data_IF_393338074938
#
_entry.id   IF_393338074938
#
_cell.length_a   1.000
_cell.length_b   1.000
_cell.length_c   1.000
_cell.angle_alpha   90.00
_cell.angle_beta   90.00
_cell.angle_gamma   90.00
#
_symmetry.space_group_name_H-M   'P 1'
#
loop_
_entity.id
_entity.type
_entity.pdbx_description
1 polymer ?
#
# COMPACT_ATOMS: atom_id res chain seq x y z
N UNK A 1 20.16 1.82 -3.84
CA UNK A 1 19.06 0.54 -3.83
C UNK A 1 17.64 1.28 -3.88
N UNK A 2 17.65 1.74 -1.81
CA UNK A 2 16.08 2.18 -1.92
C UNK A 2 15.57 2.90 -2.92
N UNK A 3 16.09 3.93 -3.41
CA UNK A 3 15.74 4.53 -4.22
C UNK A 3 14.94 3.96 -6.13
N UNK A 4 15.35 2.56 -5.90
CA UNK A 4 15.27 1.95 -7.31
C UNK A 4 13.96 0.93 -6.78
N UNK A 5 14.04 0.26 -5.73
CA UNK A 5 13.15 -0.39 -5.11
C UNK A 5 11.88 0.97 -4.59
N UNK A 6 11.72 2.01 -4.47
CA UNK A 6 10.98 2.96 -4.13
C UNK A 6 10.34 3.30 -5.85
N UNK A 7 10.89 3.28 -6.86
CA UNK A 7 10.52 3.10 -8.26
C UNK A 7 9.62 2.36 -8.44
N UNK A 8 10.26 1.01 -8.30
CA UNK A 8 9.46 -0.09 -8.93
C UNK A 8 8.37 -0.06 -8.31
N UNK A 9 8.11 0.23 -6.66
CA UNK A 9 7.36 0.19 -6.16
C UNK A 9 5.92 1.55 -6.33
N UNK A 10 6.11 2.46 -6.67
CA UNK A 10 5.40 3.59 -7.40
C UNK A 10 4.58 2.99 -9.00
N UNK A 11 5.42 2.34 -9.45
CA UNK A 11 4.77 1.70 -10.40
C UNK A 11 3.76 0.50 -10.38
N UNK A 12 4.51 -0.25 -9.31
CA UNK A 12 3.48 -1.76 -8.80
C UNK A 12 2.23 -1.48 -7.96
N UNK A 13 2.26 -0.23 -7.52
CA UNK A 13 1.31 0.42 -6.89
C UNK A 13 -0.02 1.13 -7.58
N UNK A 14 0.48 1.79 -8.63
CA UNK A 14 -0.38 2.37 -10.00
C UNK A 14 -0.56 1.01 -10.73
N UNK A 15 -0.05 0.03 -11.01
CA UNK A 15 -0.49 -1.32 -11.48
C UNK A 15 -1.28 -2.21 -10.42
N UNK A 16 -1.49 -2.23 -9.10
CA UNK A 16 -2.69 -2.95 -8.46
C UNK A 16 -3.54 -2.22 -8.24
N UNK A 17 -3.98 -1.11 -8.88
CA UNK A 17 -5.56 -0.41 -8.83
C UNK A 17 -6.00 -0.70 -10.38
N UNK A 18 -5.19 -1.18 -11.34
CA UNK A 18 -5.61 -1.55 -12.40
C UNK A 18 -5.81 -2.82 -13.03
N UNK A 19 -4.48 -3.79 -12.99
CA UNK A 19 -5.26 -4.95 -12.98
C UNK A 19 -5.67 -5.91 -12.40
N UNK A 20 -6.07 -5.65 -11.41
CA UNK A 20 -7.07 -6.84 -10.67
C UNK A 20 -8.68 -6.62 -11.39
N UNK A 21 -8.73 -5.09 -11.48
CA UNK A 21 -10.17 -4.99 -11.87
C UNK A 21 -10.34 -5.58 -13.31
N UNK A 22 -9.19 -4.86 -14.00
CA UNK A 22 -9.35 -5.70 -15.43
C UNK A 22 -9.43 -7.12 -15.98
N UNK A 23 -8.58 -7.43 -14.82
CA UNK A 23 -8.81 -9.48 -14.76
C UNK A 23 -10.20 -9.59 -14.30
N UNK A 24 -10.44 -9.56 -13.18
CA UNK A 24 -11.88 -9.66 -12.15
C UNK A 24 -12.87 -9.62 -13.55
N UNK A 25 -13.03 -8.38 -14.45
CA UNK A 25 -14.33 -8.32 -15.78
C UNK A 25 -13.78 -9.42 -16.13
N UNK A 26 -12.63 -9.92 -16.87
CA UNK A 26 -12.50 -10.89 -17.76
C UNK A 26 -12.76 -12.49 -17.44
N UNK A 27 -12.21 -12.51 -16.00
CA UNK A 27 -13.27 -13.77 -15.07
C UNK A 27 -14.71 -13.64 -15.25
N UNK A 28 -15.35 -12.74 -15.38
CA UNK A 28 -16.36 -12.74 -15.21
C UNK A 28 -17.36 -12.87 -16.31
N UNK A 29 -16.83 -11.88 -17.15
CA UNK A 29 -17.40 -12.43 -18.35
C UNK A 29 -17.09 -14.05 -18.71
N UNK A 30 -16.27 -14.86 -18.62
CA UNK A 30 -15.83 -16.04 -19.13
C UNK A 30 -16.83 -16.77 -18.52
N UNK A 31 -16.92 -16.69 -17.32
CA UNK A 31 -17.66 -17.29 -16.39
C UNK A 31 -19.34 -17.11 -16.52
N UNK A 32 -19.54 -16.02 -17.12
CA UNK A 32 -20.84 -15.75 -17.74
C UNK A 32 -21.24 -16.30 -18.92
N UNK A 33 -19.46 -16.59 -19.84
CA UNK A 33 -20.26 -17.64 -21.28
C UNK A 33 -20.18 -19.00 -20.37
N UNK A 34 -19.88 -19.95 -19.72
CA UNK A 34 -19.59 -20.80 -19.74
C UNK A 34 -20.96 -21.12 -18.67
N UNK A 35 -21.51 -20.07 -17.36
CA UNK A 35 -22.56 -20.78 -16.82
C UNK A 35 -23.57 -20.55 -17.20
N UNK A 36 -23.75 -19.09 -18.58
CA UNK A 36 -25.31 -18.78 -18.77
C UNK A 36 -25.38 -17.33 -17.67
N UNK A 37 -25.20 -17.61 -16.70
CA UNK A 37 -25.24 -16.60 -15.26
C UNK A 37 -24.07 -15.92 -15.57
N UNK A 38 -24.72 -14.53 -14.91
CA UNK A 38 -23.47 -13.34 -14.59
C UNK A 38 -23.52 -12.97 -12.95
N UNK A 39 -22.50 -13.73 -12.31
CA UNK A 39 -22.07 -13.86 -10.84
C UNK A 39 -21.33 -12.87 -10.59
N UNK A 40 -21.41 -11.37 -10.69
CA UNK A 40 -20.69 -10.27 -10.16
C UNK A 40 -19.73 -10.24 -8.95
N UNK A 41 -21.07 -10.02 -8.47
CA UNK A 41 -20.90 -10.11 -7.24
C UNK A 41 -20.36 -10.98 -5.73
N UNK A 42 -20.53 -12.23 -6.80
CA UNK A 42 -19.69 -13.47 -5.80
C UNK A 42 -17.96 -12.80 -5.70
N UNK A 43 -17.96 -13.06 -7.51
CA UNK A 43 -16.17 -12.69 -7.51
C UNK A 43 -15.59 -11.39 -6.78
N UNK A 44 -16.51 -10.23 -6.95
CA UNK A 44 -16.12 -9.16 -6.29
C UNK A 44 -15.60 -9.15 -4.90
N UNK A 45 -17.15 -9.84 -4.24
CA UNK A 45 -17.22 -10.03 -2.57
C UNK A 45 -15.25 -11.13 -2.86
N UNK A 46 -15.10 -12.15 -2.60
CA UNK A 46 -13.76 -12.84 -2.97
C UNK A 46 -12.99 -12.20 -2.95
N UNK A 47 -12.55 -11.08 -3.87
CA UNK A 47 -11.53 -10.43 -4.33
C UNK A 47 -11.31 -9.39 -2.75
N UNK A 48 -12.20 -8.52 -2.62
CA UNK A 48 -12.34 -7.54 -1.55
C UNK A 48 -12.14 -7.94 -0.41
N UNK A 49 -12.48 -9.51 -0.24
CA UNK A 49 -11.94 -9.63 1.43
C UNK A 49 -10.71 -10.59 0.98
N UNK A 50 -10.38 -11.03 -0.09
CA UNK A 50 -8.58 -11.52 0.23
C UNK A 50 -8.00 -10.52 0.52
N UNK A 51 -7.91 -9.12 -0.29
CA UNK A 51 -7.41 -7.95 -0.14
C UNK A 51 -7.08 -7.43 1.50
N UNK A 52 -8.51 -7.66 1.83
CA UNK A 52 -8.69 -6.90 3.32
C UNK A 52 -7.94 -8.20 4.44
N UNK A 53 -7.69 -9.59 4.26
CA UNK A 53 -6.99 -10.31 4.89
C UNK A 53 -5.58 -10.29 4.66
N UNK A 54 -5.07 -9.97 3.46
CA UNK A 54 -3.82 -9.58 3.37
C UNK A 54 -3.14 -8.01 4.30
N UNK A 55 -4.36 -7.31 4.04
CA UNK A 55 -3.61 -5.86 4.61
C UNK A 55 -3.62 -6.23 6.17
N UNK A 56 -4.63 -6.47 6.13
CA UNK A 56 -4.34 -7.37 8.25
C UNK A 56 -3.38 -7.59 8.80
N UNK A 57 -2.77 -8.15 8.10
CA UNK A 57 -1.01 -9.35 8.13
C UNK A 57 -0.13 -8.24 7.73
N UNK A 58 0.05 -7.19 6.51
CA UNK A 58 0.96 -6.23 5.94
C UNK A 58 0.55 -5.36 7.08
N UNK A 59 0.06 -4.51 8.06
CA UNK A 59 0.09 -3.33 8.94
C UNK A 59 -0.07 -4.15 10.01
N UNK A 60 0.24 -5.36 10.23
CA UNK A 60 0.46 -5.90 12.22
C UNK A 60 1.50 -6.00 12.44
N UNK A 61 2.43 -6.90 11.03
CA UNK A 61 3.26 -7.30 11.31
C UNK A 61 4.67 -6.15 11.25
N UNK A 62 4.44 -5.98 10.26
CA UNK A 62 5.79 -4.34 10.74
C UNK A 62 5.81 -3.47 11.97
N UNK A 63 4.43 -3.52 12.73
CA UNK A 63 3.54 -2.83 13.93
C UNK A 63 4.99 -3.37 14.89
N UNK A 64 4.35 -4.97 15.05
CA UNK A 64 5.41 -6.01 15.92
C UNK A 64 6.62 -5.92 15.81
N UNK A 65 7.11 -5.84 14.60
CA UNK A 65 8.81 -6.09 14.73
C UNK A 65 9.08 -5.01 15.06
N UNK A 66 8.35 -3.17 14.36
CA UNK A 66 9.09 -2.07 15.29
C UNK A 66 8.95 -2.42 16.54
N UNK A 67 8.14 -2.33 17.33
CA UNK A 67 7.87 -2.34 18.58
C UNK A 67 9.49 -3.40 19.23
N UNK A 68 9.61 -4.79 18.42
CA UNK A 68 10.75 -5.34 18.90
C UNK A 68 12.19 -4.60 18.58
N UNK A 69 12.40 -3.73 18.03
CA UNK A 69 13.34 -2.80 17.48
C UNK A 69 13.24 -1.52 18.80
N UNK A 70 12.78 -1.58 19.25
CA UNK A 70 12.36 -0.40 20.46
C UNK A 70 12.06 0.76 19.82
N UNK A 71 10.68 0.95 18.88
CA UNK A 71 9.73 1.70 18.88
C UNK A 71 9.25 2.24 19.91
N UNK A 72 9.15 3.87 20.23
CA UNK A 72 8.77 4.57 20.87
C UNK A 72 8.13 5.66 19.90
N UNK A 73 7.06 6.13 20.06
CA UNK A 73 6.10 7.19 19.62
C UNK A 73 6.77 8.29 20.34
N UNK A 74 7.06 9.41 19.21
CA UNK A 74 8.05 10.79 19.56
C UNK A 74 9.34 11.04 19.81
N UNK A 75 9.82 9.27 19.84
CA UNK A 75 11.14 9.33 20.30
C UNK A 75 11.06 8.84 21.87
N UNK A 76 10.18 8.86 22.36
CA UNK A 76 9.95 8.84 23.61
C UNK A 76 10.13 10.26 24.68
N UNK A 77 9.77 11.08 23.74
CA UNK A 77 9.14 12.71 23.64
C UNK A 77 8.03 12.80 24.21
N UNK A 78 7.72 13.29 25.44
CA UNK A 78 6.16 14.00 25.83
C UNK A 78 5.31 14.69 24.66
N UNK A 79 6.25 15.57 24.07
CA UNK A 79 5.53 16.41 23.11
C UNK A 79 6.45 17.21 22.20
N UNK A 80 6.67 17.54 20.99
CA UNK A 80 7.21 18.11 19.70
C UNK A 80 6.98 16.83 18.77
N UNK A 81 8.04 17.90 17.67
CA UNK A 81 7.55 16.64 16.42
C UNK A 81 6.57 16.40 15.92
N UNK A 82 5.66 17.55 15.83
CA UNK A 82 4.52 17.66 15.60
C UNK A 82 3.25 17.27 16.30
N UNK A 83 3.75 17.74 17.30
CA UNK A 83 3.09 17.25 18.35
C UNK A 83 2.99 18.53 19.18
N UNK A 84 1.70 19.32 19.76
CA UNK A 84 1.61 20.48 20.41
C UNK A 84 2.79 20.56 21.64
N UNK A 85 2.84 21.28 22.18
CA UNK A 85 3.68 21.22 23.38
C UNK A 85 2.97 22.25 24.74
N UNK A 86 2.68 21.79 25.73
CA UNK A 86 2.22 22.50 26.83
C UNK A 86 2.70 23.95 27.26
N UNK A 87 3.65 24.38 26.77
CA UNK A 87 4.01 25.74 27.28
C UNK A 87 4.11 26.11 25.91
N UNK A 88 3.99 27.67 26.05
CA UNK A 88 4.55 28.77 25.01
C UNK A 88 5.89 28.54 24.91
N UNK A 89 6.43 28.55 23.24
CA UNK A 89 7.40 28.19 22.65
C UNK A 89 8.24 27.26 23.20
N UNK A 90 7.76 26.41 23.74
CA UNK A 90 8.20 24.75 23.98
C UNK A 90 8.47 24.47 22.71
N UNK A 91 9.44 23.63 21.86
CA UNK A 91 9.69 22.77 20.57
C UNK A 91 9.48 21.12 21.40
N UNK A 92 9.97 20.98 21.83
CA UNK A 92 10.05 19.66 22.41
C UNK A 92 10.08 19.68 23.55
N UNK A 93 9.96 18.15 24.54
CA UNK A 93 10.37 17.71 25.84
C UNK A 93 10.47 16.33 25.95
N UNK A 94 11.72 15.95 25.91
CA UNK A 94 12.67 14.57 25.72
C UNK A 94 12.97 14.45 27.18
N UNK A 95 12.80 13.35 27.40
CA UNK A 95 13.97 12.45 28.57
C UNK A 95 15.20 13.02 28.72
N UNK A 96 15.46 14.34 29.57
CA UNK A 96 17.55 14.56 29.18
C UNK A 96 17.39 15.35 28.36
N UNK A 97 16.59 16.08 27.50
CA UNK A 97 16.84 16.99 26.57
C UNK A 97 15.20 17.99 26.27
N UNK A 98 15.15 19.07 26.39
CA UNK A 98 14.40 20.07 26.14
C UNK A 98 14.97 21.37 25.41
N UNK A 99 13.56 21.58 24.15
CA UNK A 99 14.48 22.70 23.35
C UNK A 99 13.00 23.81 22.92
N UNK A 100 13.64 24.72 23.35
CA UNK A 100 12.34 26.05 23.00
C UNK A 100 12.88 26.88 21.89
N UNK A 101 11.66 27.21 21.50
CA UNK A 101 11.65 28.09 20.03
C UNK A 101 12.41 29.98 20.56
N UNK A 102 11.81 30.80 21.61
CA UNK A 102 12.08 31.98 22.06
C UNK A 102 12.10 31.46 23.68
N UNK A 103 12.83 32.25 24.38
CA UNK A 103 12.71 33.38 25.08
C UNK A 103 11.94 34.41 26.18
N UNK A 104 10.43 34.16 26.04
CA UNK A 104 9.71 35.04 26.51
C UNK A 104 9.31 36.37 25.90
N UNK A 105 9.60 36.72 24.89
CA UNK A 105 9.42 37.63 23.98
C UNK A 105 9.60 37.62 22.25
N UNK A 106 8.68 38.31 21.33
CA UNK A 106 8.56 37.89 19.93
C UNK A 106 10.30 38.51 19.16
N UNK A 107 10.77 39.93 20.02
CA UNK A 107 12.01 40.29 19.80
C UNK A 107 13.45 39.25 20.04
N UNK A 108 12.66 38.30 21.19
CA UNK A 108 14.14 37.24 22.06
C UNK A 108 14.70 36.72 21.22
N UNK A 109 16.28 36.54 20.88
CA UNK A 109 17.01 36.10 20.33
C UNK A 109 16.60 34.04 20.61
N UNK A 110 16.22 34.04 19.27
CA UNK A 110 15.97 32.50 18.75
C UNK A 110 16.91 31.26 19.71
N UNK A 111 16.60 30.74 20.80
CA UNK A 111 17.45 30.08 21.05
C UNK A 111 17.35 28.56 20.84
N UNK A 112 17.91 28.90 19.09
CA UNK A 112 18.90 27.48 18.39
C UNK A 112 19.65 26.99 19.12
N UNK A 113 19.33 26.15 19.59
CA UNK A 113 20.65 25.03 19.85
C UNK A 113 20.32 24.91 18.04
N UNK A 114 22.32 24.43 17.32
CA UNK A 114 22.86 24.65 16.28
C UNK A 114 21.65 24.53 15.38
N UNK A 115 21.59 25.16 14.44
CA UNK A 115 20.80 25.14 13.50
C UNK A 115 20.84 23.62 12.77
N UNK A 116 21.69 23.31 12.69
CA UNK A 116 21.90 21.68 12.07
C UNK A 116 21.34 20.56 13.29
N UNK A 117 20.61 20.92 14.38
CA UNK A 117 20.55 19.86 15.73
C UNK A 117 19.32 19.33 15.23
N UNK A 118 18.70 18.12 15.16
CA UNK A 118 17.90 17.64 14.83
C UNK A 118 16.95 17.24 16.06
N UNK A 119 15.99 17.19 16.18
CA UNK A 119 14.84 16.96 17.28
C UNK A 119 15.03 15.76 17.41
N UNK A 120 15.27 15.46 18.82
CA UNK A 120 15.94 14.12 19.50
C UNK A 120 14.73 13.08 19.48
N UNK A 121 13.29 13.94 18.94
CA UNK A 121 12.14 12.97 18.93
C UNK A 121 12.45 12.27 17.50
N UNK A 122 12.92 13.07 16.46
CA UNK A 122 12.99 12.68 15.68
C UNK A 122 13.67 11.41 15.14
N UNK A 123 14.67 11.10 16.03
CA UNK A 123 15.68 10.16 15.96
C UNK A 123 14.66 8.93 16.41
N UNK A 124 14.92 7.33 15.36
CA UNK A 124 14.49 6.53 16.09
C UNK A 124 15.92 5.51 15.80
N UNK A 125 15.64 4.21 16.51
CA UNK A 125 16.81 2.87 16.12
C UNK A 125 16.87 2.73 15.24
N UNK A 126 18.03 2.52 14.88
CA UNK A 126 18.58 2.11 13.30
C UNK A 126 17.49 0.83 12.95
N UNK A 127 17.40 -0.06 14.03
CA UNK A 127 16.34 -0.90 13.73
C UNK A 127 15.23 -0.62 13.71
N UNK A 128 14.41 0.29 13.66
CA UNK A 128 13.22 0.97 13.30
C UNK A 128 13.21 1.54 12.35
N UNK A 129 14.29 2.21 11.73
CA UNK A 129 14.64 2.54 10.90
C UNK A 129 14.41 1.68 9.35
N UNK A 130 15.22 0.82 9.57
CA UNK A 130 15.38 -0.67 8.30
C UNK A 130 13.99 -1.51 8.14
N UNK A 131 13.23 -1.78 9.44
CA UNK A 131 11.73 -1.97 9.67
C UNK A 131 11.03 -1.46 8.34
N UNK A 132 10.59 0.08 9.11
CA UNK A 132 10.12 0.82 8.13
C UNK A 132 10.71 0.72 6.44
N UNK A 133 11.86 0.84 5.91
CA UNK A 133 12.23 0.96 5.00
C UNK A 133 12.09 -0.57 4.06
N UNK A 134 11.92 -1.18 4.56
CA UNK A 134 11.99 -2.92 4.64
C UNK A 134 10.86 -3.11 4.10
N UNK A 135 9.47 -2.82 5.20
CA UNK A 135 8.17 -2.87 4.71
C UNK A 135 7.41 -1.79 4.35
N UNK A 136 8.03 -0.64 4.04
CA UNK A 136 7.38 0.35 3.47
C UNK A 136 7.36 -0.24 2.04
N UNK A 137 8.82 -0.24 1.43
CA UNK A 137 9.61 -0.46 -0.28
C UNK A 137 10.16 -1.93 -0.21
N UNK A 138 10.66 -2.22 0.48
CA UNK A 138 12.01 -3.54 0.27
C UNK A 138 10.44 -4.85 -0.06
N UNK A 139 9.91 -4.88 0.59
CA UNK A 139 8.75 -6.19 0.64
C UNK A 139 7.74 -5.79 -0.45
N UNK A 140 7.20 -4.58 -0.55
CA UNK A 140 6.17 -4.35 -1.25
C UNK A 140 6.66 -3.97 -2.89
N UNK A 141 8.09 -3.71 -3.04
CA UNK A 141 8.55 -3.74 -4.16
C UNK A 141 9.09 -5.18 -4.72
N UNK A 142 9.16 -6.20 -3.85
CA UNK A 142 9.86 -7.68 -4.07
C UNK A 142 7.99 -8.46 -4.66
N UNK A 143 7.19 -8.21 -4.16
CA UNK A 143 5.63 -8.60 -4.12
C UNK A 143 5.16 -7.84 -5.32
N UNK A 144 5.46 -6.77 -5.64
CA UNK A 144 4.85 -6.16 -7.23
C UNK A 144 6.09 -6.64 -8.53
N UNK A 145 7.28 -7.57 -8.02
CA UNK A 145 7.49 -7.88 -9.40
C UNK A 145 7.31 -8.91 -8.99
N UNK A 146 7.04 -9.72 -8.27
CA UNK A 146 6.33 -11.23 -8.14
C UNK A 146 5.22 -11.27 -9.26
N UNK A 147 4.01 -10.15 -8.48
CA UNK A 147 2.76 -10.48 -9.65
C UNK A 147 2.74 -10.01 -11.03
N UNK A 148 3.93 -9.06 -11.48
CA UNK A 148 4.61 -9.07 -12.28
C UNK A 148 4.74 -10.16 -13.39
N UNK A 149 5.63 -11.33 -12.31
CA UNK A 149 5.68 -12.36 -13.48
C UNK A 149 4.37 -13.51 -13.31
N UNK A 150 4.02 -13.34 -12.39
CA UNK A 150 2.45 -14.64 -12.65
C UNK A 150 1.48 -13.69 -13.37
N UNK A 151 1.69 -12.71 -14.03
CA UNK A 151 0.60 -12.24 -14.46
C UNK A 151 0.96 -11.97 -16.01
N UNK A 152 2.36 -11.88 -16.56
CA UNK A 152 3.48 -12.54 -17.76
C UNK A 152 2.46 -13.29 -18.38
N UNK A 153 2.06 -14.67 -17.51
CA UNK A 153 0.86 -15.71 -18.62
C UNK A 153 -0.30 -15.26 -18.64
N UNK A 154 -0.36 -14.40 -18.36
CA UNK A 154 -2.27 -13.68 -18.75
C UNK A 154 -2.38 -14.48 -20.02
N UNK A 155 -3.71 -15.61 -19.89
CA UNK A 155 -4.32 -16.41 -20.77
C UNK A 155 -5.20 -16.07 -21.68
N UNK A 156 -6.09 -14.69 -21.14
CA UNK A 156 -7.16 -13.74 -22.11
C UNK A 156 -6.46 -12.59 -22.75
N UNK A 157 -6.03 -12.60 -24.04
CA UNK A 157 -5.84 -11.98 -25.01
C UNK A 157 -7.26 -10.90 -25.25
N UNK A 158 -6.80 -9.97 -26.81
CA UNK A 158 -7.81 -9.40 -27.05
C UNK A 158 -9.03 -9.84 -27.94
N UNK A 159 -7.95 -10.92 -28.43
CA UNK A 159 -8.73 -11.73 -29.40
C UNK A 159 -9.96 -13.02 -28.79
N UNK A 160 -8.75 -13.65 -27.50
CA UNK A 160 -9.78 -14.05 -26.90
C UNK A 160 -11.15 -13.60 -26.15
N UNK A 161 -10.63 -12.48 -25.41
CA UNK A 161 -12.15 -11.55 -24.99
C UNK A 161 -12.82 -10.87 -26.07
N UNK A 162 -12.64 -10.87 -27.36
CA UNK A 162 -13.99 -10.41 -28.04
C UNK A 162 -14.74 -11.51 -28.69
N UNK A 163 -13.96 -12.53 -28.42
CA UNK A 163 -15.15 -14.05 -28.60
C UNK A 163 -15.81 -13.98 -27.67
N UNK A 164 -15.33 -14.03 -26.44
CA UNK A 164 -15.89 -14.24 -25.52
C UNK A 164 -17.49 -13.35 -25.55
N UNK A 165 -17.38 -12.20 -25.79
CA UNK A 165 -18.41 -10.98 -25.75
C UNK A 165 -19.03 -11.58 -26.83
N UNK A 166 -18.69 -12.16 -28.21
CA UNK A 166 -19.90 -12.29 -29.37
C UNK A 166 -20.40 -13.85 -28.41
N UNK A 167 -19.51 -14.46 -28.09
CA UNK A 167 -20.44 -15.49 -27.81
C UNK A 167 -21.69 -15.74 -26.52
N UNK A 168 -21.17 -14.67 -25.41
CA UNK A 168 -22.35 -14.34 -24.52
C UNK A 168 -23.30 -12.95 -25.29
N UNK A 169 -23.36 -12.62 -26.03
CA UNK A 169 -24.42 -11.91 -27.14
C UNK A 169 -25.28 -13.20 -27.77
N UNK A 170 -24.56 -14.08 -28.47
CA UNK A 170 -25.06 -15.10 -28.87
C UNK A 170 -26.10 -15.54 -28.39
N UNK A 171 -25.58 -16.37 -26.97
CA UNK A 171 -26.42 -17.20 -26.01
C UNK A 171 -27.52 -16.15 -25.21
N UNK A 172 -27.45 -14.83 -25.60
CA UNK A 172 -28.67 -13.68 -25.15
C UNK A 172 -29.50 -13.77 -26.10
N UNK A 173 -29.16 -13.58 -27.78
CA UNK A 173 -30.28 -14.11 -28.57
C UNK A 173 -30.71 -15.54 -28.41
N UNK A 174 -30.19 -16.56 -28.74
CA UNK A 174 -30.49 -17.75 -28.45
C UNK A 174 -29.60 -18.92 -27.37
N UNK A 175 -30.36 -18.64 -26.49
CA UNK A 175 -29.69 -19.53 -25.17
C UNK A 175 -29.40 -20.96 -25.71
N UNK A 176 -29.77 -21.23 -26.89
CA UNK A 176 -29.28 -22.28 -27.60
C UNK A 176 -28.06 -22.89 -29.09
N UNK A 177 -27.94 -21.43 -28.89
CA UNK A 177 -26.57 -21.42 -29.73
C UNK A 177 -25.39 -22.32 -29.54
N UNK A 178 -24.36 -22.93 -29.96
CA UNK A 178 -23.43 -23.73 -30.05
C UNK A 178 -22.14 -22.32 -30.10
N UNK A 179 -21.48 -21.98 -29.43
CA UNK A 179 -20.41 -21.04 -28.61
C UNK A 179 -19.41 -22.16 -28.26
N UNK A 180 -18.39 -21.97 -28.74
CA UNK A 180 -16.90 -22.85 -28.72
C UNK A 180 -16.44 -21.87 -28.05
N UNK A 181 -15.27 -22.73 -26.34
CA UNK A 181 -14.57 -22.12 -25.69
C UNK A 181 -13.51 -21.60 -26.62
N UNK A 182 -12.91 -20.17 -26.13
CA UNK A 182 -11.97 -19.20 -26.98
C UNK A 182 -10.84 -19.95 -26.05
N UNK A 183 -10.72 -20.07 -25.04
CA UNK A 183 -9.21 -20.37 -24.23
C UNK A 183 -8.81 -21.88 -24.09
N UNK A 184 -9.94 -23.12 -24.62
CA UNK A 184 -9.84 -24.12 -24.57
C UNK A 184 -9.46 -25.05 -26.17
#
# INVERSE_FOLDING_TARGET
>A
LIYILALAVGAGIAASFVLPDSVLGDVIDYDELRHGVRSEGLYTVVETNLQQFVEIIGGVIPSIVAGWYGFKTLGGCSCGCGVECPADYLRWQCPGDIGYACSSSFDARLFYGDVERTAPCALQTTGVQWTFRIFAFGLPGAMYLLAAATAWPMVISLEAHQKILEGIAALKADPSAAVTDPIL
#
